data_IF_002463643663
#
_entry.id   IF_002463643663
#
_cell.length_a   1.000
_cell.length_b   1.000
_cell.length_c   1.000
_cell.angle_alpha   90.00
_cell.angle_beta   90.00
_cell.angle_gamma   90.00
#
_symmetry.space_group_name_H-M   'P 1'
#
loop_
_entity.id
_entity.type
_entity.pdbx_description
1 polymer ?
#
# COMPACT_ATOMS: atom_id res chain seq x y z
N UNK A 1 -61.92 -2.60 -55.97
CA UNK A 1 -60.63 -1.49 -56.61
C UNK A 1 -60.29 -1.77 -54.83
N UNK A 2 -59.99 -2.94 -53.97
CA UNK A 2 -60.31 -2.52 -52.26
C UNK A 2 -59.08 -3.32 -52.00
N UNK A 3 -58.78 -4.40 -52.22
CA UNK A 3 -57.70 -5.38 -51.77
C UNK A 3 -56.18 -4.81 -52.02
N UNK A 4 -55.75 -4.41 -53.09
CA UNK A 4 -53.95 -3.57 -53.83
C UNK A 4 -53.88 -2.65 -52.53
N UNK A 5 -54.67 -1.96 -52.27
CA UNK A 5 -55.00 0.01 -51.69
C UNK A 5 -54.14 -0.83 -49.96
N UNK A 6 -55.31 -1.82 -49.86
CA UNK A 6 -54.86 -2.31 -48.58
C UNK A 6 -53.48 -2.84 -48.22
N UNK A 7 -53.12 -3.50 -49.12
CA UNK A 7 -51.87 -4.57 -49.25
C UNK A 7 -50.75 -3.36 -48.82
N UNK A 8 -50.94 -2.06 -50.31
CA UNK A 8 -49.87 -1.27 -50.44
C UNK A 8 -49.69 -0.09 -49.18
N UNK A 9 -51.20 -0.21 -48.02
CA UNK A 9 -51.06 0.90 -47.09
C UNK A 9 -50.26 -0.03 -46.04
N UNK A 10 -50.92 -1.45 -45.97
CA UNK A 10 -50.28 -2.31 -44.26
C UNK A 10 -48.54 -2.79 -45.08
N UNK A 11 -48.01 -2.33 -46.13
CA UNK A 11 -46.90 -2.83 -45.90
C UNK A 11 -46.39 -0.91 -46.19
N UNK A 12 -46.71 -0.38 -46.47
CA UNK A 12 -46.33 0.81 -45.87
C UNK A 12 -46.13 1.35 -44.44
N UNK A 13 -47.54 0.81 -43.75
CA UNK A 13 -47.10 1.02 -42.31
C UNK A 13 -46.52 0.10 -41.30
N UNK A 14 -46.12 -1.05 -41.91
CA UNK A 14 -44.96 -1.94 -41.32
C UNK A 14 -43.47 -1.34 -41.60
N UNK A 15 -43.10 -1.24 -42.76
CA UNK A 15 -42.47 -0.66 -43.11
C UNK A 15 -41.84 1.32 -42.42
N UNK A 16 -43.02 1.55 -42.13
CA UNK A 16 -42.99 2.76 -41.05
C UNK A 16 -42.80 2.20 -39.67
N UNK A 17 -43.00 1.53 -39.11
CA UNK A 17 -43.51 0.69 -37.49
C UNK A 17 -41.60 0.49 -37.57
N UNK A 18 -41.20 -0.28 -38.46
CA UNK A 18 -39.68 -1.06 -38.41
C UNK A 18 -38.95 -0.07 -38.68
N UNK A 19 -38.89 0.92 -39.67
CA UNK A 19 -38.05 2.40 -39.30
C UNK A 19 -38.29 3.15 -37.94
N UNK A 20 -39.19 3.36 -37.52
CA UNK A 20 -39.15 3.88 -36.57
C UNK A 20 -38.76 3.31 -35.05
N UNK A 21 -39.19 1.54 -34.91
CA UNK A 21 -38.13 0.80 -33.93
C UNK A 21 -37.15 0.94 -34.09
N UNK A 22 -36.35 0.69 -35.42
CA UNK A 22 -34.88 1.01 -35.78
C UNK A 22 -34.58 2.18 -35.18
N UNK A 23 -35.03 2.96 -35.92
CA UNK A 23 -34.97 4.24 -35.71
C UNK A 23 -34.35 4.86 -33.95
N UNK A 24 -35.31 4.56 -33.46
CA UNK A 24 -35.38 4.32 -32.15
C UNK A 24 -34.01 4.09 -30.81
N UNK A 25 -34.15 2.48 -31.35
CA UNK A 25 -32.61 1.61 -31.02
C UNK A 25 -31.69 1.90 -31.13
N UNK A 26 -31.64 2.68 -32.65
CA UNK A 26 -30.21 3.72 -33.54
C UNK A 26 -30.19 4.65 -32.01
N UNK A 27 -31.08 5.44 -31.91
CA UNK A 27 -31.22 6.47 -30.84
C UNK A 27 -30.94 6.35 -29.37
N UNK A 28 -31.32 5.58 -29.68
CA UNK A 28 -31.17 4.78 -28.05
C UNK A 28 -29.48 5.13 -27.61
N UNK A 29 -28.92 3.72 -28.48
CA UNK A 29 -27.86 3.36 -28.51
C UNK A 29 -26.75 4.11 -28.67
N UNK A 30 -26.53 5.31 -29.99
CA UNK A 30 -26.20 6.32 -29.78
C UNK A 30 -26.27 7.18 -28.60
N UNK A 31 -27.28 7.38 -28.13
CA UNK A 31 -27.59 8.06 -26.39
C UNK A 31 -26.39 7.47 -25.78
N UNK A 32 -26.65 6.69 -25.07
CA UNK A 32 -26.33 5.82 -24.23
C UNK A 32 -24.64 5.68 -24.40
N UNK A 33 -24.13 5.34 -25.99
CA UNK A 33 -22.96 6.22 -25.92
C UNK A 33 -22.06 6.92 -25.93
N UNK A 34 -22.92 7.99 -26.03
CA UNK A 34 -22.28 9.67 -25.85
C UNK A 34 -22.27 9.81 -24.25
N UNK A 35 -23.35 8.96 -23.86
CA UNK A 35 -23.44 9.38 -21.89
C UNK A 35 -22.29 8.83 -21.16
N UNK A 36 -21.96 7.60 -21.93
CA UNK A 36 -20.69 6.48 -21.15
C UNK A 36 -19.43 7.05 -21.48
N UNK A 37 -19.60 8.22 -22.61
CA UNK A 37 -18.18 8.35 -23.38
C UNK A 37 -17.98 9.85 -22.35
N UNK A 38 -19.22 10.60 -21.76
CA UNK A 38 -19.23 11.59 -21.51
C UNK A 38 -18.47 11.12 -19.86
N UNK A 39 -19.38 10.32 -19.24
CA UNK A 39 -19.06 9.64 -18.18
C UNK A 39 -17.37 9.50 -17.45
N UNK A 40 -16.81 9.01 -18.88
CA UNK A 40 -15.58 8.17 -18.83
C UNK A 40 -15.09 9.83 -18.76
N UNK A 41 -14.91 10.56 -19.74
CA UNK A 41 -14.30 11.64 -19.70
C UNK A 41 -14.01 12.52 -18.45
N UNK A 42 -15.60 12.55 -18.14
CA UNK A 42 -15.87 13.10 -16.57
C UNK A 42 -14.67 12.27 -14.84
N UNK A 43 -15.09 11.23 -15.32
CA UNK A 43 -14.24 10.23 -14.72
C UNK A 43 -12.42 10.42 -14.48
N UNK A 44 -12.35 10.95 -15.77
CA UNK A 44 -10.63 11.14 -16.10
C UNK A 44 -10.42 12.25 -15.55
N UNK A 45 -11.03 13.07 -15.81
CA UNK A 45 -10.93 14.60 -14.92
C UNK A 45 -10.56 15.04 -13.44
N UNK A 46 -12.25 14.14 -12.94
CA UNK A 46 -12.79 14.71 -11.59
C UNK A 46 -12.02 13.45 -10.75
N UNK A 47 -11.32 12.93 -11.22
CA UNK A 47 -10.65 11.74 -10.15
C UNK A 47 -9.56 11.35 -10.60
N UNK A 48 -9.16 10.46 -11.82
CA UNK A 48 -7.93 10.41 -12.24
C UNK A 48 -6.55 10.95 -12.56
N UNK A 49 -7.03 12.14 -13.27
CA UNK A 49 -5.81 13.35 -13.74
C UNK A 49 -5.49 13.54 -11.97
N UNK A 50 -6.45 13.84 -11.05
CA UNK A 50 -5.68 14.88 -9.86
C UNK A 50 -5.50 13.05 -8.36
N UNK A 51 -5.52 12.35 -8.61
CA UNK A 51 -4.87 11.11 -7.88
C UNK A 51 -3.76 10.20 -8.80
N UNK A 52 -3.51 10.34 -9.37
CA UNK A 52 -2.35 9.85 -10.33
C UNK A 52 -1.30 10.33 -10.13
N UNK A 53 -0.83 11.91 -9.88
CA UNK A 53 0.12 12.29 -9.26
C UNK A 53 0.49 11.97 -7.97
N UNK A 54 -0.09 11.93 -6.75
CA UNK A 54 -0.49 11.46 -5.85
C UNK A 54 0.47 10.08 -6.08
N UNK A 55 -0.05 8.84 -6.60
CA UNK A 55 0.42 7.81 -6.60
C UNK A 55 1.77 7.50 -7.11
N UNK A 56 2.19 8.63 -7.69
CA UNK A 56 3.37 8.38 -8.80
C UNK A 56 4.33 8.71 -7.43
N UNK A 57 4.43 9.80 -6.64
CA UNK A 57 4.97 10.69 -6.05
C UNK A 57 4.52 9.44 -4.35
N UNK A 58 3.66 8.81 -4.14
CA UNK A 58 3.95 7.99 -3.23
C UNK A 58 4.82 6.64 -3.67
N UNK A 59 4.67 6.24 -4.66
CA UNK A 59 5.75 4.95 -5.27
C UNK A 59 7.11 5.67 -5.17
N UNK A 60 7.38 6.75 -5.47
CA UNK A 60 8.49 7.32 -5.07
C UNK A 60 9.40 7.50 -4.27
N UNK A 61 8.31 8.01 -3.18
CA UNK A 61 9.04 8.11 -1.70
C UNK A 61 9.20 6.84 -0.94
N UNK A 62 8.67 5.69 -1.40
CA UNK A 62 8.19 4.32 -1.01
C UNK A 62 9.41 3.49 -1.23
N UNK A 63 9.55 3.57 -2.63
CA UNK A 63 10.25 2.86 -3.53
C UNK A 63 11.62 3.47 -4.24
N UNK A 64 12.56 4.51 -3.64
CA UNK A 64 13.36 5.09 -3.97
C UNK A 64 14.48 4.89 -3.26
N UNK A 65 15.80 3.95 -3.61
CA UNK A 65 17.00 4.47 -2.77
C UNK A 65 17.05 6.11 -2.75
N UNK A 66 17.21 6.60 -1.21
CA UNK A 66 17.51 7.87 -0.90
C UNK A 66 18.97 8.08 -1.50
N UNK A 67 18.96 8.94 -2.70
CA UNK A 67 19.87 9.73 -3.21
C UNK A 67 20.64 10.83 -2.61
N UNK A 68 20.02 11.05 -1.54
CA UNK A 68 20.99 12.38 -1.12
C UNK A 68 19.95 12.86 0.40
N UNK A 69 20.28 13.12 1.60
CA UNK A 69 19.93 12.93 2.71
C UNK A 69 19.08 14.72 2.84
N UNK A 70 18.75 15.08 2.11
CA UNK A 70 18.25 16.45 1.88
C UNK A 70 16.70 16.71 1.51
N UNK A 71 15.95 15.80 1.26
CA UNK A 71 14.22 16.04 1.42
C UNK A 71 13.85 15.92 2.59
N UNK A 72 13.61 16.89 3.26
CA UNK A 72 13.19 17.82 4.15
C UNK A 72 11.42 16.56 4.45
N UNK A 73 11.36 16.40 5.76
CA UNK A 73 10.70 14.87 5.83
C UNK A 73 9.04 15.35 4.99
N UNK A 74 9.01 15.29 4.23
CA UNK A 74 7.48 15.21 3.28
C UNK A 74 7.27 13.68 3.85
N UNK A 75 6.42 13.88 5.00
CA UNK A 75 5.91 12.71 5.74
C UNK A 75 5.13 11.71 4.49
N UNK A 76 5.71 10.75 4.50
CA UNK A 76 4.74 9.42 3.86
C UNK A 76 3.52 9.26 3.89
N UNK A 77 3.31 9.01 5.16
CA UNK A 77 1.79 9.38 5.74
C UNK A 77 0.96 10.73 5.05
N UNK A 78 1.28 11.67 4.59
CA UNK A 78 0.27 12.47 3.89
C UNK A 78 -0.28 12.32 2.47
N UNK A 79 0.78 11.46 1.80
CA UNK A 79 0.59 11.08 0.32
C UNK A 79 -0.85 9.76 0.28
N UNK A 80 -0.80 8.89 1.44
CA UNK A 80 -1.59 7.77 1.59
C UNK A 80 -3.00 8.34 2.10
N UNK A 81 -2.85 9.34 3.12
CA UNK A 81 -3.82 10.04 3.45
C UNK A 81 -4.43 11.45 2.11
N UNK A 82 -3.65 11.54 1.51
CA UNK A 82 -4.68 12.27 -0.03
C UNK A 82 -5.26 11.34 -0.79
N UNK A 83 -4.55 10.22 -1.12
CA UNK A 83 -4.84 9.25 -1.99
C UNK A 83 -6.37 8.94 -1.50
N UNK A 84 -6.43 8.23 -0.11
CA UNK A 84 -7.60 7.85 0.49
C UNK A 84 -8.43 8.26 0.23
N UNK A 85 -8.31 9.87 1.00
CA UNK A 85 -9.49 10.52 0.72
C UNK A 85 -10.07 11.49 -0.26
N UNK A 86 -9.45 11.33 -1.45
CA UNK A 86 -9.71 11.60 -3.06
C UNK A 86 -10.50 10.29 -3.19
N UNK A 87 -10.02 8.90 -3.30
CA UNK A 87 -10.86 7.90 -3.43
C UNK A 87 -12.62 7.87 -2.96
N UNK A 88 -12.35 8.63 -1.51
CA UNK A 88 -13.17 8.49 -0.53
C UNK A 88 -14.61 9.69 -1.18
N UNK A 89 -14.16 10.76 -2.32
CA UNK A 89 -14.78 12.12 -2.04
C UNK A 89 -15.33 12.19 -3.74
N UNK A 90 -14.52 11.00 -4.35
CA UNK A 90 -14.92 10.88 -5.51
C UNK A 90 -16.13 9.06 -5.91
N UNK A 91 -15.94 8.52 -5.06
CA UNK A 91 -17.20 6.83 -5.17
C UNK A 91 -17.96 7.08 -6.14
N UNK A 92 -18.27 7.96 -7.10
CA UNK A 92 -19.09 8.42 -8.27
C UNK A 92 -18.67 8.19 -9.56
N UNK A 93 -17.19 8.25 -9.20
CA UNK A 93 -16.61 8.28 -10.48
C UNK A 93 -15.70 7.23 -10.39
N UNK A 94 -15.04 6.41 -9.18
CA UNK A 94 -14.36 5.12 -9.62
C UNK A 94 -15.25 3.68 -9.80
N UNK A 95 -14.04 3.18 -10.39
CA UNK A 95 -14.83 1.33 -10.64
C UNK A 95 -14.80 0.53 -9.54
N UNK A 96 -15.68 -0.78 -9.60
CA UNK A 96 -16.14 -1.01 -8.72
C UNK A 96 -15.26 -2.01 -7.68
N UNK A 97 -14.14 -2.25 -8.30
CA UNK A 97 -12.85 -2.72 -8.12
C UNK A 97 -11.71 -2.18 -6.98
N UNK A 98 -11.57 -0.76 -7.40
CA UNK A 98 -11.09 0.27 -6.28
C UNK A 98 -12.10 0.56 -5.22
N UNK A 99 -13.03 0.74 -5.33
CA UNK A 99 -14.61 0.63 -4.31
C UNK A 99 -13.95 -0.53 -3.42
N UNK A 100 -14.05 -1.81 -3.78
CA UNK A 100 -14.04 -2.82 -3.05
C UNK A 100 -12.38 -2.83 -2.07
N UNK A 101 -11.10 -2.80 -3.15
CA UNK A 101 -10.19 -2.36 -2.30
C UNK A 101 -10.38 -1.22 -1.33
N UNK A 102 -10.81 -0.10 -1.60
CA UNK A 102 -10.77 1.00 -0.70
C UNK A 102 -11.53 0.51 0.58
N UNK A 103 -12.85 -0.01 0.10
CA UNK A 103 -13.31 -0.64 1.34
C UNK A 103 -12.31 -1.67 2.39
N UNK A 104 -11.67 -2.79 1.86
CA UNK A 104 -10.77 -3.36 2.46
C UNK A 104 -9.71 -2.63 3.25
N UNK A 105 -9.02 -1.55 2.35
CA UNK A 105 -7.92 -0.42 3.16
C UNK A 105 -8.55 -0.33 4.40
N UNK A 106 -10.10 0.56 4.20
CA UNK A 106 -10.90 0.96 5.64
C UNK A 106 -11.15 -0.04 6.49
N UNK A 107 -11.67 -1.44 6.34
CA UNK A 107 -11.91 -2.18 7.10
C UNK A 107 -10.82 -2.51 8.08
N UNK A 108 -10.09 -2.88 7.69
CA UNK A 108 -8.34 -2.95 8.05
C UNK A 108 -7.41 -1.91 8.87
N UNK A 109 -7.94 -0.92 8.70
CA UNK A 109 -7.85 0.59 9.78
C UNK A 109 -8.90 0.24 10.85
N UNK A 110 -10.33 -0.58 10.42
CA UNK A 110 -10.81 -0.43 11.75
C UNK A 110 -10.43 -1.41 12.95
N UNK A 111 -9.94 -2.55 12.61
CA UNK A 111 -9.34 -3.68 13.05
C UNK A 111 -8.23 -3.68 12.94
N UNK A 112 -7.55 -2.63 14.73
CA UNK A 112 -6.28 -3.25 15.00
C UNK A 112 -5.67 -4.43 15.43
N UNK A 113 -5.30 -4.74 15.00
CA UNK A 113 -4.36 -6.50 15.53
C UNK A 113 -3.45 -6.16 16.29
N UNK A 114 -2.41 -5.09 16.33
CA UNK A 114 -1.34 -4.75 16.78
C UNK A 114 0.26 -5.27 16.33
N UNK A 115 -0.24 -6.11 15.64
CA UNK A 115 0.80 -6.92 14.99
C UNK A 115 1.26 -6.37 14.11
N UNK A 116 1.52 -4.74 14.36
CA UNK A 116 2.73 -3.80 13.21
C UNK A 116 2.58 -3.95 11.66
N UNK A 117 1.85 -5.42 11.50
CA UNK A 117 2.16 -6.23 10.13
C UNK A 117 0.89 -5.81 8.90
N UNK A 118 0.31 -4.41 9.45
CA UNK A 118 -0.43 -3.90 8.67
C UNK A 118 -0.02 -3.21 7.30
N UNK A 119 -1.18 -3.40 6.01
CA UNK A 119 -1.83 -2.47 5.39
C UNK A 119 -1.14 -2.44 4.02
N UNK A 120 0.26 -2.78 3.96
CA UNK A 120 1.22 -2.39 2.43
C UNK A 120 0.63 -3.05 1.35
N UNK A 121 0.14 -4.57 1.54
CA UNK A 121 -0.94 -5.17 0.59
C UNK A 121 -1.83 -4.56 0.36
N UNK A 122 -3.07 -4.69 0.99
CA UNK A 122 -4.21 -3.63 0.55
C UNK A 122 -4.10 -2.51 -0.37
N UNK A 123 -2.90 -1.57 0.26
CA UNK A 123 -2.71 -0.51 -0.06
C UNK A 123 -2.19 -0.61 -1.47
N UNK A 124 -1.29 -1.42 -1.79
CA UNK A 124 -0.64 -1.25 -2.87
C UNK A 124 -1.38 -1.96 -4.24
N UNK A 125 -2.38 -2.91 -3.46
CA UNK A 125 -4.01 -3.31 -4.10
C UNK A 125 -4.59 -2.11 -4.64
N UNK A 126 -5.13 -1.22 -3.65
CA UNK A 126 -5.90 0.38 -3.87
C UNK A 126 -4.72 1.04 -4.76
N UNK A 127 -4.05 1.22 -4.95
CA UNK A 127 -3.13 1.77 -6.12
C UNK A 127 -2.70 1.24 -7.02
N UNK A 128 -2.93 0.18 -7.24
CA UNK A 128 -2.97 -0.90 -8.50
C UNK A 128 -4.09 -0.82 -9.51
N UNK A 129 -5.13 -1.09 -8.68
CA UNK A 129 -6.36 -0.98 -9.24
C UNK A 129 -6.81 0.37 -10.09
N UNK A 130 -6.29 1.68 -8.88
CA UNK A 130 -6.84 2.95 -9.60
C UNK A 130 -5.59 3.12 -10.46
N UNK A 131 -4.79 2.79 -10.83
CA UNK A 131 -3.39 3.17 -11.74
C UNK A 131 -3.86 2.29 -13.26
N UNK A 132 -4.17 0.90 -13.19
CA UNK A 132 -4.63 -0.10 -13.99
C UNK A 132 -6.32 0.25 -14.75
N UNK A 133 -6.83 1.05 -13.59
CA UNK A 133 -8.47 1.36 -14.61
C UNK A 133 -8.18 2.72 -14.87
N UNK A 134 -7.01 3.81 -14.91
CA UNK A 134 -6.56 4.51 -15.64
C UNK A 134 -6.19 4.53 -16.78
N UNK A 135 -5.38 3.39 -16.89
CA UNK A 135 -4.60 2.90 -18.37
C UNK A 135 -5.75 2.67 -19.30
N UNK A 136 -6.44 2.17 -18.79
CA UNK A 136 -7.62 1.21 -19.22
C UNK A 136 -8.57 1.65 -20.08
N UNK A 137 -9.18 3.17 -19.08
CA UNK A 137 -9.55 4.30 -19.49
C UNK A 137 -8.80 5.58 -20.79
N UNK A 138 -7.23 5.25 -20.24
CA UNK A 138 -7.07 5.56 -21.33
C UNK A 138 -6.78 5.23 -23.06
N UNK A 139 -6.89 4.43 -23.01
CA UNK A 139 -6.98 3.11 -24.30
C UNK A 139 -8.31 3.46 -24.66
N UNK A 140 -8.92 3.06 -23.66
CA UNK A 140 -10.25 3.29 -24.20
C UNK A 140 -11.06 4.23 -24.77
N UNK A 141 -10.60 5.58 -24.26
CA UNK A 141 -10.76 7.37 -24.70
C UNK A 141 -9.79 7.21 -26.02
N UNK A 142 -9.16 6.46 -26.85
CA UNK A 142 -8.07 6.79 -27.78
C UNK A 142 -7.39 7.86 -27.15
N UNK A 143 -6.95 7.80 -26.06
CA UNK A 143 -6.21 9.21 -25.91
C UNK A 143 -4.37 8.29 -25.91
N UNK A 144 -3.41 8.92 -25.89
CA UNK A 144 -2.12 8.89 -26.33
C UNK A 144 -1.47 8.44 -24.76
N UNK A 145 -1.49 7.05 -25.15
CA UNK A 145 -0.39 6.13 -23.67
C UNK A 145 0.56 6.44 -24.06
N UNK A 146 1.22 6.82 -23.10
CA UNK A 146 2.79 7.42 -23.22
C UNK A 146 3.53 6.60 -22.41
N UNK A 147 4.79 6.14 -22.85
CA UNK A 147 5.85 5.09 -22.28
C UNK A 147 5.89 5.26 -21.31
N UNK A 148 6.39 6.40 -20.52
CA UNK A 148 6.49 6.33 -18.68
C UNK A 148 5.08 6.08 -17.94
N UNK A 149 4.10 6.03 -19.11
CA UNK A 149 2.65 5.26 -17.98
C UNK A 149 3.06 3.49 -17.78
N UNK A 150 3.31 3.29 -19.07
CA UNK A 150 3.38 1.92 -19.18
C UNK A 150 4.71 1.35 -18.20
N UNK A 151 5.85 2.28 -18.68
CA UNK A 151 7.04 1.62 -17.50
C UNK A 151 6.37 1.75 -15.97
N UNK A 152 5.78 2.55 -15.22
CA UNK A 152 5.39 3.07 -14.49
C UNK A 152 4.04 1.92 -13.95
N UNK A 153 3.26 1.81 -14.93
CA UNK A 153 2.42 0.32 -14.41
C UNK A 153 2.61 -1.02 -14.67
N UNK A 154 4.07 -1.31 -15.27
CA UNK A 154 4.60 -2.15 -14.85
C UNK A 154 5.47 -2.35 -12.98
N UNK A 155 5.65 -1.36 -13.32
CA UNK A 155 6.93 -0.95 -11.87
C UNK A 155 5.58 -1.02 -10.35
N UNK A 156 4.43 -0.53 -10.67
CA UNK A 156 3.47 -0.90 -9.95
C UNK A 156 2.41 -2.47 -9.39
N UNK A 157 2.64 -3.14 -10.69
CA UNK A 157 2.43 -4.39 -11.02
C UNK A 157 3.21 -5.55 -10.08
N UNK A 158 4.68 -5.33 -10.77
CA UNK A 158 6.12 -5.99 -10.00
C UNK A 158 5.86 -5.85 -8.48
N UNK A 159 5.33 -4.29 -7.83
CA UNK A 159 5.56 -4.12 -6.76
C UNK A 159 4.42 -5.11 -6.02
N UNK A 160 3.08 -5.06 -6.83
CA UNK A 160 2.13 -5.65 -5.93
C UNK A 160 2.40 -6.82 -6.03
N UNK A 161 2.80 -7.59 -7.36
CA UNK A 161 3.30 -9.08 -7.25
C UNK A 161 4.14 -9.76 -6.00
N UNK A 162 5.13 -8.63 -5.99
CA UNK A 162 6.17 -8.88 -4.86
C UNK A 162 5.96 -8.61 -3.59
N UNK A 163 4.25 -8.08 -3.23
CA UNK A 163 4.07 -8.02 -1.67
C UNK A 163 3.07 -8.84 -1.95
N UNK A 164 2.57 -10.03 -2.39
CA UNK A 164 1.58 -10.66 -2.82
C UNK A 164 2.74 -11.92 -2.40
N UNK A 165 4.02 -12.54 -2.58
CA UNK A 165 4.52 -13.67 -2.96
C UNK A 165 5.26 -13.43 -1.72
N UNK A 166 5.48 -12.15 -0.57
CA UNK A 166 6.46 -12.28 0.24
C UNK A 166 5.19 -12.28 1.73
N UNK A 167 5.22 -13.14 2.20
CA UNK A 167 4.07 -12.80 3.57
C UNK A 167 4.63 -11.67 4.75
N UNK A 168 5.97 -10.63 4.44
CA UNK A 168 6.40 -9.90 5.43
C UNK A 168 6.56 -8.66 4.61
N UNK A 169 5.39 -8.16 3.66
CA UNK A 169 5.64 -7.07 2.77
C UNK A 169 6.61 -6.40 2.50
N UNK A 170 7.86 -6.92 2.28
CA UNK A 170 9.11 -6.33 2.11
C UNK A 170 9.63 -6.25 0.70
N UNK A 171 7.93 -5.97 -0.18
CA UNK A 171 8.20 -5.76 -1.50
C UNK A 171 8.64 -4.59 -1.91
N UNK A 172 9.09 -3.26 -1.19
CA UNK A 172 9.17 -2.26 -1.48
C UNK A 172 11.30 -2.42 -1.31
N UNK A 173 11.93 -3.27 -0.87
CA UNK A 173 13.36 -3.69 -0.89
C UNK A 173 13.89 -3.93 -2.45
N UNK A 174 13.24 -5.26 -2.92
CA UNK A 174 13.49 -5.27 -4.43
C UNK A 174 12.97 -3.84 -5.04
N UNK A 175 12.33 -3.21 -4.88
CA UNK A 175 11.82 -2.20 -5.59
C UNK A 175 12.95 -0.85 -5.32
N UNK A 176 13.02 -0.91 -4.01
CA UNK A 176 14.47 0.48 -4.19
C UNK A 176 15.60 0.07 -5.18
N UNK A 177 15.73 -1.47 -5.30
CA UNK A 177 17.01 -1.45 -6.81
C UNK A 177 16.69 -1.70 -8.15
N UNK A 178 15.50 -1.04 -8.20
CA UNK A 178 14.69 -0.71 -9.54
C UNK A 178 15.74 -0.37 -10.44
N UNK A 179 16.81 0.46 -10.10
CA UNK A 179 18.10 0.65 -10.73
C UNK A 179 18.97 0.12 -11.84
N UNK A 180 18.53 -1.63 -11.57
CA UNK A 180 19.15 -2.80 -11.79
C UNK A 180 18.25 -3.08 -12.97
N UNK A 181 17.22 -2.59 -13.59
CA UNK A 181 15.87 -2.93 -14.49
C UNK A 181 16.62 -1.75 -15.53
N UNK A 182 16.05 -2.42 -17.06
CA UNK A 182 16.38 -2.07 -17.88
C UNK A 182 14.90 -0.98 -18.45
N UNK A 183 15.01 0.48 -18.35
CA UNK A 183 13.96 1.46 -18.43
C UNK A 183 13.52 1.25 -19.91
N UNK A 184 13.96 0.90 -20.80
CA UNK A 184 13.67 0.70 -22.35
C UNK A 184 12.94 -0.44 -22.43
N UNK A 185 13.10 -1.17 -21.80
CA UNK A 185 12.30 -2.52 -22.33
C UNK A 185 11.14 -2.73 -21.64
N UNK A 186 10.78 -1.84 -21.02
CA UNK A 186 9.15 -2.12 -20.29
C UNK A 186 8.23 -1.88 -21.40
N UNK A 187 7.33 -2.34 -21.39
CA UNK A 187 6.02 -2.28 -22.69
C UNK A 187 5.23 -2.74 -22.38
N UNK A 188 3.94 -2.56 -23.41
CA UNK A 188 2.69 -3.27 -23.36
C UNK A 188 2.52 -4.82 -23.08
N UNK A 189 3.57 -5.31 -23.83
CA UNK A 189 3.73 -6.91 -23.58
C UNK A 189 3.97 -7.71 -22.55
N UNK A 190 5.10 -6.76 -21.90
CA UNK A 190 5.30 -6.49 -20.53
C UNK A 190 4.44 -6.81 -19.41
N UNK A 191 3.88 -5.49 -19.54
CA UNK A 191 2.93 -5.33 -18.67
C UNK A 191 1.68 -6.33 -18.81
N UNK A 192 1.35 -6.43 -19.94
CA UNK A 192 0.32 -7.95 -20.06
C UNK A 192 0.68 -9.64 -19.29
N UNK A 193 2.23 -9.76 -19.96
CA UNK A 193 2.55 -10.90 -19.19
C UNK A 193 2.74 -10.70 -17.31
N UNK A 194 2.90 -9.57 -17.26
CA UNK A 194 2.70 -9.12 -15.30
C UNK A 194 1.60 -9.28 -15.43
N UNK A 195 0.33 -8.94 -16.25
CA UNK A 195 -1.14 -8.96 -15.35
C UNK A 195 -1.42 -10.68 -15.26
N UNK A 196 -1.27 -12.05 -16.44
CA UNK A 196 -1.41 -13.29 -16.23
C UNK A 196 -0.21 -13.95 -14.95
N UNK A 197 0.70 -13.06 -14.80
CA UNK A 197 0.94 -13.42 -13.60
C UNK A 197 0.43 -13.38 -12.34
N UNK A 198 -0.35 -12.29 -12.81
CA UNK A 198 -0.86 -11.20 -11.36
C UNK A 198 -2.42 -12.66 -11.07
N UNK A 199 -2.78 -13.32 -11.98
CA UNK A 199 -4.12 -14.08 -12.08
C UNK A 199 -3.72 -15.53 -11.45
N UNK A 200 -2.61 -15.87 -11.79
CA UNK A 200 -1.84 -17.26 -10.61
C UNK A 200 -2.37 -17.30 -9.96
N UNK A 201 -2.25 -18.86 -8.84
CA UNK A 201 -3.31 -19.10 -7.78
C UNK A 201 -1.78 -19.94 -7.10
N UNK A 202 -1.34 -20.29 -7.29
CA UNK A 202 -0.07 -21.13 -7.29
C UNK A 202 1.66 -19.73 -7.14
N UNK A 203 1.67 -19.90 -5.79
CA UNK A 203 3.02 -19.19 -4.98
C UNK A 203 4.38 -19.54 -6.64
N UNK A 204 4.56 -20.69 -6.62
CA UNK A 204 5.25 -21.15 -7.09
C UNK A 204 5.36 -21.05 -8.69
N UNK A 205 4.10 -20.87 -9.32
CA UNK A 205 3.88 -20.61 -10.82
C UNK A 205 4.34 -19.04 -10.76
N UNK A 206 3.39 -18.60 -9.85
CA UNK A 206 3.82 -16.93 -10.27
C UNK A 206 5.99 -16.65 -9.72
N UNK A 207 6.20 -17.37 -9.10
CA UNK A 207 7.52 -16.99 -8.60
C UNK A 207 8.51 -17.44 -10.27
N UNK A 208 8.38 -18.77 -10.52
CA UNK A 208 8.72 -18.79 -12.06
C UNK A 208 8.74 -17.84 -13.08
N UNK A 209 7.24 -17.82 -13.69
CA UNK A 209 7.20 -16.90 -14.39
C UNK A 209 7.74 -15.23 -14.11
N UNK A 210 7.51 -14.95 -12.85
CA UNK A 210 8.15 -13.15 -12.21
C UNK A 210 9.50 -13.44 -12.46
N UNK A 211 9.96 -14.40 -11.68
CA UNK A 211 11.91 -14.85 -12.33
C UNK A 211 12.23 -14.59 -13.91
N UNK A 212 11.46 -15.11 -14.86
CA UNK A 212 11.58 -15.30 -16.38
C UNK A 212 11.58 -13.67 -17.10
N UNK A 213 10.11 -12.76 -15.97
CA UNK A 213 10.19 -11.47 -16.53
C UNK A 213 11.55 -10.76 -16.06
N UNK A 214 11.53 -10.41 -15.04
CA UNK A 214 12.47 -10.23 -14.53
C UNK A 214 14.52 -10.54 -14.88
N UNK A 215 14.45 -11.45 -15.25
CA UNK A 215 15.72 -11.59 -16.16
C UNK A 215 15.76 -10.85 -17.43
N UNK A 216 14.62 -10.96 -18.29
CA UNK A 216 14.44 -9.93 -19.62
C UNK A 216 14.38 -8.49 -19.12
N UNK A 217 14.18 -8.46 -17.72
CA UNK A 217 14.38 -6.52 -18.17
C UNK A 217 15.95 -6.09 -17.43
N UNK A 218 16.42 -7.11 -16.55
CA UNK A 218 17.81 -6.78 -16.24
C UNK A 218 18.61 -6.03 -16.90
N UNK A 219 19.41 -4.42 -16.50
CA UNK A 219 20.68 -4.79 -17.12
C UNK A 219 21.77 -5.43 -17.71
N UNK A 220 21.73 -5.57 -18.55
CA UNK A 220 22.79 -6.57 -18.74
C UNK A 220 24.78 -5.69 -18.28
N UNK A 221 24.71 -4.32 -18.03
CA UNK A 221 25.56 -3.74 -17.27
C UNK A 221 26.35 -4.13 -15.43
N UNK A 222 24.76 -4.46 -15.29
CA UNK A 222 24.86 -5.25 -13.57
C UNK A 222 25.10 -6.79 -13.48
N UNK A 223 25.48 -7.28 -14.72
CA UNK A 223 25.61 -9.33 -15.26
C UNK A 223 25.99 -9.68 -13.51
N UNK A 224 26.71 -9.03 -12.45
CA UNK A 224 27.31 -9.83 -12.00
C UNK A 224 26.75 -9.65 -10.31
N UNK A 225 25.79 -8.64 -10.25
CA UNK A 225 24.97 -8.41 -9.28
C UNK A 225 23.49 -9.02 -9.50
N UNK A 226 23.21 -9.54 -10.72
CA UNK A 226 22.28 -10.08 -11.53
C UNK A 226 21.15 -11.31 -9.99
N UNK A 227 21.91 -11.98 -10.08
CA UNK A 227 21.23 -13.49 -8.96
C UNK A 227 20.72 -12.49 -7.77
N UNK A 228 21.82 -11.93 -7.18
CA UNK A 228 21.43 -11.66 -5.89
C UNK A 228 20.22 -10.32 -5.63
N UNK A 229 20.26 -9.69 -6.74
CA UNK A 229 19.23 -8.68 -6.91
C UNK A 229 17.77 -9.82 -7.25
N UNK A 230 17.85 -10.82 -8.19
CA UNK A 230 16.72 -11.21 -8.29
C UNK A 230 16.13 -12.06 -6.96
N UNK A 231 16.93 -12.88 -6.23
CA UNK A 231 16.60 -13.20 -4.95
C UNK A 231 15.96 -12.47 -4.21
N UNK A 232 16.28 -11.12 -3.91
CA UNK A 232 15.82 -10.35 -3.25
C UNK A 232 14.31 -9.74 -3.51
N UNK A 233 14.08 -10.58 -4.60
CA UNK A 233 12.05 -10.38 -4.82
C UNK A 233 11.94 -11.49 -4.00
N UNK A 234 12.24 -12.80 -3.93
CA UNK A 234 11.85 -13.94 -3.31
C UNK A 234 11.78 -13.85 -2.03
N UNK A 235 13.43 -13.74 -1.69
CA UNK A 235 13.90 -13.84 -0.39
C UNK A 235 12.77 -13.52 0.99
N UNK A 236 12.33 -14.30 2.10
CA UNK A 236 11.57 -14.08 3.38
C UNK A 236 12.79 -13.10 3.81
N UNK A 237 13.58 -12.06 4.16
CA UNK A 237 14.11 -11.02 4.72
C UNK A 237 13.37 -11.17 6.01
N UNK A 238 13.86 -11.60 7.01
CA UNK A 238 12.79 -10.96 8.28
C UNK A 238 13.67 -9.56 8.34
N UNK A 239 12.64 -8.59 8.00
CA UNK A 239 12.50 -7.08 8.35
C UNK A 239 13.56 -6.87 9.36
N UNK A 240 14.53 -6.45 8.55
CA UNK A 240 15.35 -5.31 9.40
C UNK A 240 14.57 -3.98 9.32
N UNK A 241 13.84 -3.77 10.45
CA UNK A 241 13.53 -2.69 10.69
C UNK A 241 14.03 -1.54 10.52
N UNK A 242 14.61 -0.57 10.08
CA UNK A 242 15.03 0.75 10.18
C UNK A 242 16.19 0.36 11.05
N UNK A 243 17.62 1.00 10.52
CA UNK A 243 18.95 1.21 11.44
C UNK A 243 18.28 2.18 12.50
N UNK A 244 17.22 3.05 12.43
CA UNK A 244 16.49 3.98 13.78
C UNK A 244 15.61 3.06 14.87
N UNK A 245 14.62 2.18 14.17
CA UNK A 245 14.17 1.31 14.97
C UNK A 245 14.70 0.11 15.58
N UNK A 246 15.99 -0.28 14.75
CA UNK A 246 16.86 -0.87 15.53
C UNK A 246 17.49 -0.49 16.44
N UNK A 247 18.11 0.81 16.44
CA UNK A 247 18.95 1.78 17.50
C UNK A 247 17.82 1.90 18.66
N UNK A 248 16.39 2.35 18.51
CA UNK A 248 15.52 2.62 19.40
C UNK A 248 15.16 1.72 20.08
N UNK A 249 14.95 0.12 19.45
CA UNK A 249 14.71 -1.39 20.32
C UNK A 249 15.91 -1.68 21.01
N UNK A 250 17.14 -0.88 20.30
CA UNK A 250 18.56 -2.03 21.45
C UNK A 250 18.89 -0.76 21.65
N UNK A 251 18.34 0.44 22.41
CA UNK A 251 18.84 1.74 22.86
C UNK A 251 17.90 2.70 23.65
N UNK A 252 17.03 2.06 24.63
CA UNK A 252 15.69 2.63 24.95
C UNK A 252 16.66 3.77 25.63
N UNK A 253 17.58 4.07 26.45
CA UNK A 253 17.70 4.90 27.59
C UNK A 253 18.34 6.07 26.38
N UNK A 254 18.89 5.68 24.90
CA UNK A 254 19.33 7.28 24.31
C UNK A 254 18.13 8.30 23.73
N UNK A 255 18.64 9.57 23.66
CA UNK A 255 17.73 11.03 23.13
C UNK A 255 17.35 10.41 21.89
N UNK A 256 16.51 10.35 21.10
CA UNK A 256 16.10 9.83 19.92
C UNK A 256 15.36 10.99 19.27
N UNK A 257 15.19 11.68 19.99
CA UNK A 257 14.69 13.30 19.64
C UNK A 257 12.83 12.97 19.55
N UNK A 258 11.99 13.89 18.48
CA UNK A 258 10.69 13.52 18.48
C UNK A 258 9.86 12.10 17.33
N UNK A 259 9.00 11.42 18.33
CA UNK A 259 8.90 10.24 17.51
C UNK A 259 7.95 10.66 17.26
N UNK A 260 7.10 10.08 15.90
CA UNK A 260 6.25 9.90 15.01
C UNK A 260 5.16 9.17 16.45
N UNK A 261 3.86 8.92 16.04
CA UNK A 261 2.84 8.10 16.52
C UNK A 261 3.23 6.74 16.63
N UNK A 262 3.66 6.12 15.10
CA UNK A 262 3.90 4.61 15.16
C UNK A 262 5.48 4.46 15.73
N UNK A 263 6.53 5.27 15.99
CA UNK A 263 7.48 5.27 16.62
C UNK A 263 7.46 4.89 17.98
N UNK A 264 6.07 6.24 18.57
CA UNK A 264 6.00 5.76 19.77
C UNK A 264 5.11 4.74 20.18
N UNK A 265 4.58 3.94 19.42
CA UNK A 265 3.80 2.57 19.83
C UNK A 265 5.04 1.58 19.46
N UNK A 266 5.62 1.70 18.88
CA UNK A 266 7.01 0.76 18.84
C UNK A 266 7.31 0.84 20.41
N UNK A 267 7.98 1.57 20.58
CA UNK A 267 8.63 2.23 21.82
C UNK A 267 8.36 1.74 22.87
N UNK A 268 6.68 1.83 23.10
CA UNK A 268 6.35 1.26 24.44
C UNK A 268 6.11 -0.17 24.47
N UNK A 269 6.18 -1.03 23.34
CA UNK A 269 6.08 -2.53 23.54
C UNK A 269 7.29 -2.66 23.41
N UNK A 270 8.57 -2.24 22.68
CA UNK A 270 10.34 -2.50 23.61
C UNK A 270 10.28 -2.43 24.84
N UNK A 271 9.54 -1.17 25.64
CA UNK A 271 9.79 -1.65 27.07
C UNK A 271 9.07 -2.15 27.81
N UNK A 272 7.85 -2.33 27.12
CA UNK A 272 7.26 -3.92 27.84
C UNK A 272 7.90 -5.10 27.67
N UNK A 273 8.26 -5.69 26.67
CA UNK A 273 9.44 -6.21 26.27
C UNK A 273 10.54 -6.79 27.21
N UNK A 274 11.24 -5.50 27.23
CA UNK A 274 12.47 -5.18 28.28
C UNK A 274 12.22 -5.40 29.29
N UNK A 275 10.81 -5.05 30.10
CA UNK A 275 10.55 -5.27 31.40
C UNK A 275 9.91 -6.80 31.55
N UNK A 276 9.25 -7.64 30.89
CA UNK A 276 9.11 -8.46 30.76
C UNK A 276 10.02 -9.70 30.84
N UNK A 277 11.16 -9.41 29.77
CA UNK A 277 12.12 -10.40 29.98
C UNK A 277 13.10 -10.10 31.12
N UNK A 278 13.68 -8.70 31.94
CA UNK A 278 13.58 -8.47 33.35
C UNK A 278 13.09 -9.68 34.35
N UNK A 279 12.19 -10.17 34.26
CA UNK A 279 11.58 -10.82 35.66
C UNK A 279 12.06 -12.44 34.83
N UNK A 280 12.67 -13.08 34.06
CA UNK A 280 13.05 -14.27 33.57
C UNK A 280 14.22 -14.58 33.08
N UNK A 281 15.20 -13.14 32.54
CA UNK A 281 16.16 -13.49 31.84
C UNK A 281 17.44 -11.94 32.42
N UNK A 282 18.68 -12.29 32.03
CA UNK A 282 18.95 -10.83 32.23
C UNK A 282 18.85 -10.20 31.48
N UNK A 283 18.64 -8.74 32.21
CA UNK A 283 18.07 -7.45 30.86
C UNK A 283 19.26 -6.74 30.97
N UNK A 284 19.59 -6.11 29.57
CA UNK A 284 20.33 -5.00 29.29
C UNK A 284 19.84 -3.87 30.07
N UNK A 285 18.65 -3.64 30.62
CA UNK A 285 18.22 -2.47 31.06
C UNK A 285 17.48 -2.58 32.13
N UNK A 286 18.05 -1.72 33.51
CA UNK A 286 18.01 -1.38 34.70
C UNK A 286 16.95 -0.62 34.66
N UNK A 287 16.02 -1.31 35.00
CA UNK A 287 14.27 -0.15 35.41
C UNK A 287 13.96 0.61 36.71
N UNK A 288 15.51 0.16 37.72
CA UNK A 288 15.23 1.20 38.60
C UNK A 288 16.38 2.58 38.67
N UNK A 289 15.74 3.34 38.93
CA UNK A 289 16.00 5.01 39.00
C UNK A 289 16.29 5.67 39.97
N UNK A 290 17.48 6.11 40.33
CA UNK A 290 17.35 7.23 40.98
C UNK A 290 16.49 8.58 40.87
N UNK A 291 15.95 8.94 42.23
CA UNK A 291 14.61 10.05 42.10
C UNK A 291 15.50 11.55 40.88
N UNK A 292 16.82 11.62 40.77
CA UNK A 292 17.25 12.55 39.78
C UNK A 292 17.86 11.99 38.76
N UNK A 293 17.89 10.99 38.56
CA UNK A 293 18.09 10.08 37.47
C UNK A 293 17.00 10.20 36.65
N UNK A 294 15.93 9.69 37.05
CA UNK A 294 14.34 9.62 36.77
C UNK A 294 14.36 10.92 36.09
N UNK A 295 14.42 12.34 36.91
CA UNK A 295 14.43 13.03 36.25
C UNK A 295 15.30 13.55 35.23
N UNK A 296 16.39 13.68 34.90
CA UNK A 296 17.17 13.69 33.97
C UNK A 296 17.11 12.55 32.57
N UNK A 297 16.09 11.66 32.75
CA UNK A 297 15.27 11.03 31.56
C UNK A 297 14.66 11.53 30.34
N UNK A 298 14.44 11.48 28.92
CA UNK A 298 14.56 12.05 28.14
C UNK A 298 12.50 12.15 28.23
N UNK A 299 12.02 13.17 27.72
CA UNK A 299 10.43 13.29 27.92
C UNK A 299 9.66 11.86 27.14
N UNK A 300 10.22 11.44 26.28
CA UNK A 300 9.04 10.22 25.39
C UNK A 300 9.60 9.22 26.13
N UNK A 301 10.96 9.13 27.00
CA UNK A 301 11.02 7.31 27.86
C UNK A 301 9.83 7.60 28.89
N UNK A 302 9.68 9.03 29.80
CA UNK A 302 8.57 9.18 30.80
C UNK A 302 7.63 9.44 30.76
N UNK A 303 7.25 9.88 29.28
CA UNK A 303 5.99 9.68 28.99
C UNK A 303 5.12 8.34 28.76
N UNK A 304 6.11 7.43 27.77
CA UNK A 304 6.13 5.92 27.45
C UNK A 304 5.50 5.51 28.70
N UNK A 305 6.37 5.62 29.60
CA UNK A 305 6.35 4.89 31.33
C UNK A 305 4.52 5.50 31.85
N UNK A 306 4.53 7.01 32.19
CA UNK A 306 2.94 7.01 32.38
C UNK A 306 2.27 6.73 31.57
N UNK A 307 1.67 6.72 30.04
CA UNK A 307 0.87 6.00 29.56
C UNK A 307 0.46 4.95 29.79
N UNK A 308 2.25 3.92 29.26
CA UNK A 308 1.73 2.64 30.16
C UNK A 308 1.62 1.93 31.55
N UNK A 309 1.11 3.15 32.55
CA UNK A 309 0.75 3.12 33.51
C UNK A 309 -0.60 3.12 33.66
N UNK A 310 -0.75 4.47 33.11
CA UNK A 310 -2.42 4.51 32.56
C UNK A 310 -3.53 3.54 32.13
N UNK A 311 -2.74 2.92 31.25
CA UNK A 311 -3.29 1.65 30.55
C UNK A 311 -2.75 0.66 31.36
N UNK A 312 -2.26 0.70 33.02
CA UNK A 312 -2.35 -0.08 33.44
C UNK A 312 -1.63 -1.73 33.44
N UNK A 313 -0.53 -1.41 32.07
CA UNK A 313 0.22 -2.08 31.65
C UNK A 313 1.46 -2.36 33.09
N UNK A 314 2.09 -1.26 33.41
CA UNK A 314 3.31 -1.10 34.06
C UNK A 314 2.76 -0.20 35.69
N UNK A 315 3.08 -0.58 36.68
CA UNK A 315 3.66 0.15 38.03
C UNK A 315 4.65 0.91 37.75
N UNK A 316 4.96 2.38 38.82
CA UNK A 316 5.55 2.78 38.78
C UNK A 316 5.80 3.26 40.15
N UNK A 317 6.76 2.16 41.20
CA UNK A 317 6.59 2.33 42.83
C UNK A 317 7.77 3.20 43.13
N UNK A 318 7.78 4.17 44.12
CA UNK A 318 8.82 4.90 44.71
C UNK A 318 8.75 4.87 46.23
N UNK A 319 10.07 4.88 46.37
CA UNK A 319 10.63 3.71 48.01
C UNK A 319 11.81 4.91 47.81
N UNK A 320 11.69 5.86 48.70
CA UNK A 320 12.54 7.16 49.43
C UNK A 320 13.03 7.66 47.83
N UNK A 321 14.55 7.05 47.54
CA UNK A 321 15.15 7.74 46.15
C UNK A 321 15.29 6.83 45.27
N UNK A 322 14.68 5.94 45.33
CA UNK A 322 13.89 4.97 44.08
C UNK A 322 13.26 4.87 43.58
N UNK A 323 12.96 4.83 42.00
CA UNK A 323 11.72 4.75 41.41
C UNK A 323 12.09 3.72 40.40
N UNK A 324 11.07 2.58 40.76
CA UNK A 324 11.00 1.88 40.63
C UNK A 324 9.71 1.49 39.01
N UNK A 325 9.93 0.27 37.57
CA UNK A 325 8.67 0.09 36.75
C UNK A 325 8.87 -1.09 37.00
N UNK A 326 7.73 -0.91 37.16
CA UNK A 326 7.39 -3.20 37.04
C UNK A 326 6.33 -3.41 35.84
N UNK A 327 6.42 -4.89 35.91
CA UNK A 327 5.25 -4.95 34.74
C UNK A 327 4.40 -5.77 35.51
N UNK A 328 3.06 -4.64 35.41
CA UNK A 328 2.21 -5.44 35.97
C UNK A 328 1.45 -6.87 35.69
N UNK A 329 0.55 -7.75 36.25
CA UNK A 329 -0.14 -9.08 36.00
C UNK A 329 -1.01 -8.75 34.57
N UNK A 330 -1.54 -7.22 33.90
CA UNK A 330 -2.24 -7.67 32.99
C UNK A 330 -0.95 -7.19 31.59
N UNK A 331 -0.39 -6.07 32.35
CA UNK A 331 0.87 -5.98 31.21
C UNK A 331 2.01 -7.06 31.33
N UNK A 332 2.00 -8.15 31.93
CA UNK A 332 2.71 -9.87 31.43
C UNK A 332 1.55 -10.57 30.53
N UNK A 333 0.09 -10.35 31.05
CA UNK A 333 -0.73 -11.11 30.13
C UNK A 333 -0.62 -10.63 28.61
N UNK A 334 -0.60 -9.42 28.73
CA UNK A 334 -0.85 -8.22 27.53
C UNK A 334 0.19 -8.75 26.53
N UNK A 335 2.13 -8.80 27.22
CA UNK A 335 3.04 -9.24 26.76
C UNK A 335 2.97 -10.78 25.91
N UNK A 336 2.17 -11.58 26.83
CA UNK A 336 2.37 -13.24 26.39
C UNK A 336 1.06 -12.97 25.09
N UNK A 337 0.00 -12.95 25.41
CA UNK A 337 -0.92 -12.52 24.38
C UNK A 337 -0.69 -12.34 22.72
N UNK A 338 0.29 -11.32 23.11
CA UNK A 338 1.08 -10.43 21.76
C UNK A 338 2.23 -11.32 20.98
N UNK A 339 2.82 -12.32 21.56
CA UNK A 339 4.26 -13.19 21.34
C UNK A 339 3.12 -14.12 20.14
N UNK A 340 1.90 -14.71 20.39
CA UNK A 340 1.45 -16.14 19.90
C UNK A 340 0.73 -15.73 18.41
N UNK A 341 0.57 -14.35 18.29
CA UNK A 341 -0.37 -13.63 17.49
C UNK A 341 0.39 -13.08 16.08
#
# INVERSE_FOLDING_TARGET
MSEIWIKIFFSALISAVLGALFTQNLNNFLTLRREKKNKDKESLKKFYYKVIPYIYDYFKVTNEFRKDSLVEWTDNSSFRVDIIKHVSENSLYITPNIHSSYIKVRSQNLHEDLSGRYNERAEVNLIYYIFDAYLNLLKKEDLKLYQSEVTFGCLLLMWKITVEINPNNTGYIPMSRRFYLDHSKFNEDIYNRLIEINHLVKRDEIITDFKYILKELINKEHQNDNEEYLDTFFEDEDEIQDTFTVTMLSNLDLDIGELSITQRRLYREAIISNLYNSLYYESKYNFNFTSDDFKTLHNEYKNAFFYLKDKKLVSIIKDDDLIKIELTAEGQEYYEINQFN
#
